data_IF_715303082070
#
_entry.id   IF_715303082070
#
_cell.length_a   1.000
_cell.length_b   1.000
_cell.length_c   1.000
_cell.angle_alpha   90.00
_cell.angle_beta   90.00
_cell.angle_gamma   90.00
#
_symmetry.space_group_name_H-M   'P 1'
#
loop_
_entity.id
_entity.type
_entity.pdbx_description
1 polymer ?
#
# COMPACT_ATOMS: atom_id res chain seq x y z
N UNK A 1 8.98 -32.87 5.14
CA UNK A 1 7.76 -32.05 6.15
C UNK A 1 7.69 -30.65 6.59
N UNK A 2 8.19 -29.83 5.88
CA UNK A 2 8.59 -28.36 6.01
C UNK A 2 7.24 -27.43 6.64
N UNK A 3 6.49 -27.42 7.73
CA UNK A 3 5.06 -27.37 7.42
C UNK A 3 4.95 -26.68 9.03
N UNK A 4 5.47 -25.25 9.25
CA UNK A 4 5.36 -24.02 10.47
C UNK A 4 6.05 -23.39 9.65
N UNK A 5 5.97 -22.06 10.43
CA UNK A 5 6.44 -20.89 10.35
C UNK A 5 6.36 -19.60 9.76
N UNK A 6 5.08 -19.44 9.03
CA UNK A 6 4.34 -17.79 8.42
C UNK A 6 2.91 -17.86 9.35
N UNK A 7 3.04 -18.11 10.47
CA UNK A 7 2.01 -17.57 11.05
C UNK A 7 1.84 -16.32 11.09
N UNK A 8 0.82 -15.57 10.02
CA UNK A 8 0.55 -13.99 10.47
C UNK A 8 -0.82 -14.11 11.47
N UNK A 9 -0.52 -13.55 12.38
CA UNK A 9 -1.53 -12.98 13.47
C UNK A 9 -2.64 -12.54 12.81
N UNK A 10 -3.66 -12.86 12.20
CA UNK A 10 -4.58 -12.85 12.29
C UNK A 10 -5.79 -12.30 13.57
N UNK A 11 -5.45 -10.81 13.78
CA UNK A 11 -6.40 -10.53 15.05
C UNK A 11 -7.66 -11.51 15.03
N UNK A 12 -8.35 -11.43 16.20
CA UNK A 12 -9.99 -12.27 16.79
C UNK A 12 -10.71 -10.81 15.64
N UNK A 13 -10.74 -9.94 15.79
CA UNK A 13 -11.61 -8.69 16.07
C UNK A 13 -11.79 -8.20 14.04
N UNK A 14 -10.77 -9.16 12.83
CA UNK A 14 -10.81 -9.28 12.48
C UNK A 14 -12.62 -9.26 10.98
N UNK A 15 -12.75 -8.40 10.44
CA UNK A 15 -14.08 -9.29 9.54
C UNK A 15 -13.75 -10.07 8.90
N UNK A 16 -14.91 -11.12 8.37
CA UNK A 16 -14.82 -12.60 7.96
C UNK A 16 -13.90 -12.60 6.25
N UNK A 17 -14.23 -11.35 6.30
CA UNK A 17 -13.61 -11.33 4.85
C UNK A 17 -12.35 -10.68 4.60
N UNK A 18 -11.86 -9.77 5.80
CA UNK A 18 -10.45 -9.76 6.11
C UNK A 18 -9.56 -10.93 6.29
N UNK A 19 -9.94 -11.86 6.86
CA UNK A 19 -9.50 -13.16 7.14
C UNK A 19 -9.18 -14.07 6.09
N UNK A 20 -10.59 -13.95 5.25
CA UNK A 20 -10.52 -15.36 4.47
C UNK A 20 -9.54 -14.35 2.92
N UNK A 21 -9.26 -13.32 2.54
CA UNK A 21 -8.36 -12.48 2.04
C UNK A 21 -6.98 -12.49 2.34
N UNK A 22 -6.79 -12.63 4.14
CA UNK A 22 -5.33 -12.81 4.85
C UNK A 22 -4.64 -14.22 4.28
N UNK A 23 -5.86 -15.58 4.20
CA UNK A 23 -5.50 -16.86 3.88
C UNK A 23 -5.49 -17.17 2.29
N UNK A 24 -6.14 -16.29 1.97
CA UNK A 24 -5.69 -16.36 0.09
C UNK A 24 -3.89 -16.00 0.11
N UNK A 25 -3.83 -14.46 0.87
CA UNK A 25 -2.83 -13.88 0.12
C UNK A 25 -1.75 -14.69 0.55
N UNK A 26 -1.38 -15.60 1.76
CA UNK A 26 -0.46 -16.14 2.28
C UNK A 26 -0.60 -17.85 1.91
N UNK A 27 -1.48 -18.41 1.58
CA UNK A 27 -1.67 -19.32 0.16
C UNK A 27 -1.17 -19.17 -0.93
N UNK A 28 -1.51 -17.90 -1.70
CA UNK A 28 -0.68 -17.25 -3.10
C UNK A 28 0.60 -17.04 -2.63
N UNK A 29 1.18 -16.70 -1.58
CA UNK A 29 2.49 -16.35 -1.65
C UNK A 29 3.06 -17.77 -1.20
N UNK A 30 2.89 -19.10 -0.49
CA UNK A 30 3.25 -19.98 -0.67
C UNK A 30 3.45 -20.47 -1.65
N UNK A 31 2.47 -20.85 -2.33
CA UNK A 31 2.54 -21.17 -4.02
C UNK A 31 3.53 -20.62 -4.80
N UNK A 32 3.76 -19.06 -4.81
CA UNK A 32 4.26 -18.31 -5.37
C UNK A 32 5.57 -18.83 -5.21
N UNK A 33 6.24 -18.75 -4.36
CA UNK A 33 7.47 -19.14 -3.31
C UNK A 33 8.06 -20.66 -4.16
N UNK A 34 7.02 -21.69 -3.97
CA UNK A 34 7.38 -23.07 -4.54
C UNK A 34 7.21 -22.81 -6.01
N UNK A 35 6.36 -22.55 -6.73
CA UNK A 35 7.01 -22.56 -8.02
C UNK A 35 8.22 -21.55 -8.60
N UNK A 36 8.82 -20.61 -7.84
CA UNK A 36 9.73 -20.12 -8.45
C UNK A 36 11.04 -20.72 -8.31
N UNK A 37 11.06 -21.44 -6.49
CA UNK A 37 11.86 -22.55 -6.28
C UNK A 37 12.24 -23.75 -7.01
N UNK A 38 10.95 -24.29 -7.60
CA UNK A 38 11.04 -25.09 -9.03
C UNK A 38 11.47 -25.03 -9.86
N UNK A 39 11.41 -23.68 -10.69
CA UNK A 39 12.18 -23.10 -11.53
C UNK A 39 13.78 -23.04 -11.41
N UNK A 40 14.58 -22.22 -10.61
CA UNK A 40 15.91 -22.23 -9.91
C UNK A 40 16.28 -23.17 -9.59
N UNK A 41 15.38 -24.47 -8.71
CA UNK A 41 15.89 -25.62 -8.73
C UNK A 41 16.69 -26.70 -9.43
N UNK A 42 16.22 -26.31 -10.95
CA UNK A 42 16.16 -26.51 -12.34
C UNK A 42 17.85 -26.47 -12.72
N UNK A 43 18.36 -24.97 -12.32
CA UNK A 43 19.29 -24.59 -12.91
C UNK A 43 20.46 -25.29 -12.22
N UNK A 44 21.68 -25.30 -12.62
CA UNK A 44 23.42 -25.76 -12.30
C UNK A 44 23.76 -24.66 -10.94
N UNK A 45 24.71 -25.38 -10.26
CA UNK A 45 25.38 -24.13 -9.58
C UNK A 45 26.01 -23.31 -10.15
N UNK A 46 26.20 -22.98 -11.65
CA UNK A 46 27.06 -22.38 -12.37
C UNK A 46 25.89 -20.77 -12.81
N UNK A 47 24.82 -21.61 -13.20
CA UNK A 47 23.78 -20.69 -13.71
C UNK A 47 23.34 -20.17 -12.24
N UNK A 48 22.98 -20.67 -11.65
CA UNK A 48 22.77 -19.83 -10.27
C UNK A 48 23.06 -18.83 -9.71
N UNK A 49 24.73 -19.18 -9.33
CA UNK A 49 25.55 -18.02 -9.48
C UNK A 49 25.69 -16.86 -10.43
N UNK A 50 25.48 -17.53 -11.55
CA UNK A 50 25.55 -15.99 -12.86
C UNK A 50 24.53 -14.86 -12.25
N UNK A 51 23.04 -15.33 -11.47
CA UNK A 51 22.17 -15.10 -11.23
C UNK A 51 22.61 -14.46 -9.56
N UNK A 52 23.57 -14.37 -9.45
CA UNK A 52 23.93 -14.17 -7.72
C UNK A 52 23.24 -14.82 -6.78
N UNK A 53 22.63 -16.38 -6.94
CA UNK A 53 22.19 -17.12 -6.18
C UNK A 53 23.29 -17.96 -5.30
N UNK A 54 22.89 -18.56 -4.43
CA UNK A 54 23.66 -19.52 -4.12
C UNK A 54 22.84 -20.47 -3.68
N UNK A 55 22.97 -21.62 -4.00
CA UNK A 55 21.95 -23.25 -3.95
C UNK A 55 21.24 -23.18 -2.75
N UNK A 56 22.21 -23.16 -1.29
CA UNK A 56 22.12 -22.93 -0.08
C UNK A 56 20.83 -22.23 0.39
N UNK A 57 21.45 -20.54 -0.07
CA UNK A 57 20.83 -19.51 0.28
C UNK A 57 19.40 -19.37 -1.02
N UNK A 58 19.29 -20.06 -1.50
CA UNK A 58 17.87 -20.47 -2.32
C UNK A 58 16.69 -19.72 -1.93
N UNK A 59 16.25 -20.59 -0.91
CA UNK A 59 15.16 -20.61 -0.54
C UNK A 59 14.83 -19.00 0.42
N UNK A 60 15.73 -18.57 1.16
CA UNK A 60 15.75 -17.02 1.44
C UNK A 60 15.84 -15.68 0.85
N UNK A 61 16.30 -16.06 -0.41
CA UNK A 61 16.91 -15.11 -1.38
C UNK A 61 15.30 -14.95 -1.65
N UNK A 62 14.74 -16.09 -2.52
CA UNK A 62 13.60 -16.12 -3.04
C UNK A 62 12.33 -15.72 -2.36
N UNK A 63 12.44 -15.87 -0.72
CA UNK A 63 11.63 -14.81 -0.13
C UNK A 63 11.66 -13.52 0.36
N UNK A 64 12.82 -13.32 0.57
CA UNK A 64 13.21 -12.30 1.01
C UNK A 64 12.51 -11.07 -0.46
N UNK A 65 13.11 -11.44 -1.90
CA UNK A 65 12.74 -11.09 -3.43
C UNK A 65 11.28 -10.83 -3.31
N UNK A 66 10.42 -12.08 -3.06
CA UNK A 66 8.91 -11.86 -3.00
C UNK A 66 8.69 -10.89 -1.93
N UNK A 67 8.93 -10.68 -0.59
CA UNK A 67 8.62 -9.52 0.56
C UNK A 67 8.94 -8.25 -0.06
N UNK A 68 10.14 -8.19 -0.36
CA UNK A 68 10.76 -6.53 -1.38
C UNK A 68 9.60 -6.56 -2.56
N UNK A 69 9.38 -7.49 -3.45
CA UNK A 69 8.50 -7.16 -4.46
C UNK A 69 6.67 -6.63 -3.79
N UNK A 70 6.53 -7.62 -2.93
CA UNK A 70 5.19 -7.45 -2.14
C UNK A 70 5.07 -5.37 -1.43
N UNK A 71 6.20 -5.09 -0.63
CA UNK A 71 6.13 -3.93 -0.07
C UNK A 71 6.06 -3.12 -1.12
N UNK A 72 6.85 -3.22 -2.37
CA UNK A 72 7.19 -2.57 -3.71
C UNK A 72 5.28 -1.95 -4.07
N UNK A 73 4.59 -3.55 -4.34
CA UNK A 73 3.46 -2.93 -4.83
C UNK A 73 2.66 -2.34 -3.46
N UNK A 74 2.88 -2.40 -2.22
CA UNK A 74 2.02 -1.33 -1.23
C UNK A 74 2.41 -0.25 -1.62
N UNK A 75 3.19 0.32 -1.75
CA UNK A 75 3.58 1.19 -2.10
C UNK A 75 3.23 2.23 -3.46
N UNK A 76 3.59 1.37 -4.55
CA UNK A 76 2.83 1.67 -5.85
C UNK A 76 1.51 1.83 -5.37
N UNK A 77 0.47 1.28 -4.70
CA UNK A 77 -1.07 1.39 -4.57
C UNK A 77 -1.32 2.29 -3.83
N UNK A 78 -0.49 2.96 -3.17
CA UNK A 78 -0.59 4.08 -2.25
C UNK A 78 -0.40 5.39 -3.00
N UNK A 79 1.23 5.48 -3.86
CA UNK A 79 0.93 6.78 -4.48
C UNK A 79 -0.17 6.49 -5.79
N UNK A 80 -0.72 5.99 -6.49
CA UNK A 80 -1.72 5.35 -7.43
C UNK A 80 -3.16 6.10 -6.59
N UNK A 81 -2.94 5.95 -5.48
CA UNK A 81 -4.50 6.29 -4.43
C UNK A 81 -4.05 8.18 -4.69
N UNK A 82 -3.07 8.16 -4.43
CA UNK A 82 -2.65 9.54 -4.02
C UNK A 82 -3.02 10.71 -5.32
N UNK A 83 -2.27 9.96 -6.37
CA UNK A 83 -2.71 10.60 -7.95
C UNK A 83 -4.05 10.38 -8.22
N UNK A 84 -4.66 9.39 -8.22
CA UNK A 84 -6.67 9.37 -7.79
C UNK A 84 -6.77 9.85 -7.37
N UNK A 85 -6.50 10.58 -6.37
CA UNK A 85 -6.94 11.62 -5.23
C UNK A 85 -7.59 12.73 -6.30
N UNK A 86 -8.62 13.73 -6.82
CA UNK A 86 -8.65 14.92 -7.43
C UNK A 86 -8.01 15.73 -6.37
N UNK A 87 -7.18 16.45 -6.54
CA UNK A 87 -6.47 17.58 -5.72
C UNK A 87 -7.63 18.84 -5.60
N UNK A 88 -8.52 18.32 -4.69
CA UNK A 88 -9.61 19.23 -4.44
C UNK A 88 -9.19 20.32 -3.11
N UNK A 89 -7.78 21.25 -4.06
CA UNK A 89 -7.94 22.31 -3.20
C UNK A 89 -9.03 23.16 -2.66
N UNK A 90 -8.67 23.00 -1.53
CA UNK A 90 -9.23 23.76 -0.44
C UNK A 90 -8.77 25.04 -0.99
N UNK A 91 -9.65 26.13 -1.69
CA UNK A 91 -9.72 27.45 -1.56
C UNK A 91 -10.00 27.73 -0.15
N UNK A 92 -8.90 28.79 0.31
CA UNK A 92 -9.87 29.24 1.47
C UNK A 92 -10.80 30.31 1.07
N UNK A 93 -11.97 30.16 1.89
CA UNK A 93 -12.96 30.74 1.86
C UNK A 93 -12.59 32.17 1.65
N UNK A 94 -12.56 32.71 0.57
CA UNK A 94 -12.85 34.24 0.61
C UNK A 94 -13.54 34.74 2.27
N UNK A 95 -12.54 35.17 2.90
CA UNK A 95 -13.20 36.43 4.38
C UNK A 95 -13.81 36.70 4.23
N UNK A 96 -15.27 36.88 4.14
CA UNK A 96 -16.60 38.14 4.08
C UNK A 96 -15.90 38.92 5.12
N UNK A 97 -15.83 39.82 4.58
CA UNK A 97 -15.56 41.26 5.44
C UNK A 97 -17.47 41.49 5.54
N UNK A 98 -17.57 41.56 7.23
CA UNK A 98 -18.66 42.55 7.07
C UNK A 98 -18.22 43.84 7.55
N UNK A 99 -18.39 45.14 6.66
CA UNK A 99 -18.40 46.11 7.14
C UNK A 99 -19.69 47.08 6.81
N UNK A 100 -20.59 47.24 7.41
CA UNK A 100 -21.19 47.99 8.41
C UNK A 100 -21.52 49.26 7.22
N UNK A 101 -22.49 49.08 6.74
CA UNK A 101 -23.90 49.67 5.69
C UNK A 101 -24.73 49.99 6.58
N UNK A 102 -25.24 50.75 7.71
CA UNK A 102 -26.08 51.16 8.55
C UNK A 102 -26.05 52.43 9.12
N UNK A 103 -25.98 53.77 8.60
CA UNK A 103 -26.62 54.54 9.18
C UNK A 103 -27.33 55.47 8.54
N UNK A 104 -28.84 55.54 9.13
CA UNK A 104 -30.28 56.40 8.55
C UNK A 104 -30.08 58.04 9.20
N UNK A 105 -30.98 58.80 8.29
CA UNK A 105 -31.27 59.97 8.57
C UNK A 105 -30.59 61.16 8.84
N UNK A 106 -29.90 62.37 7.83
CA UNK A 106 -29.98 63.90 7.93
C UNK A 106 -31.02 64.56 7.12
N UNK A 107 -32.22 65.07 7.84
CA UNK A 107 -33.26 65.83 7.27
C UNK A 107 -32.74 66.89 6.86
N UNK A 108 -32.82 67.64 5.20
CA UNK A 108 -32.58 68.81 5.26
C UNK A 108 -33.70 69.39 5.37
N UNK A 109 -33.64 70.50 6.30
CA UNK A 109 -34.52 71.44 6.18
C UNK A 109 -33.55 72.74 6.37
N UNK A 110 -33.73 73.35 4.75
CA UNK A 110 -33.74 74.99 4.97
C UNK A 110 -34.49 75.70 4.51
N UNK A 111 -34.32 77.09 5.66
CA UNK A 111 -35.43 78.08 5.91
C UNK A 111 -36.03 78.71 3.95
#
# INVERSE_FOLDING_TARGET
MFKTLISATVSKNTPVIGRVRAAYDEWRFSRDITAIMSALDRLSNHQLHLVGIRRDDLFETVAEMMRRAEAQRVVGREVTNMLDRPTTATQPAKEAKPSETARPAATSVAA
#
